data_IF_046997059942
#
_entry.id   IF_046997059942
#
_cell.length_a   1.000
_cell.length_b   1.000
_cell.length_c   1.000
_cell.angle_alpha   90.00
_cell.angle_beta   90.00
_cell.angle_gamma   90.00
#
_symmetry.space_group_name_H-M   'P 1'
#
loop_
_entity.id
_entity.type
_entity.pdbx_description
1 polymer ?
#
# COMPACT_ATOMS: atom_id res chain seq x y z
N UNK A 1 -12.36 5.41 -1.66
CA UNK A 1 -10.82 6.31 -1.49
C UNK A 1 -11.49 7.43 -0.73
N UNK A 2 -11.11 6.82 0.15
CA UNK A 2 -12.09 7.88 1.63
C UNK A 2 -10.67 8.04 2.32
N UNK A 3 -10.66 9.46 3.29
CA UNK A 3 -9.48 10.02 3.41
C UNK A 3 -9.99 9.92 4.83
N UNK A 4 -9.33 9.62 6.26
CA UNK A 4 -9.40 9.82 7.44
C UNK A 4 -10.32 10.85 8.01
N UNK A 5 -9.98 11.80 7.44
CA UNK A 5 -10.92 13.03 8.23
C UNK A 5 -12.49 12.33 7.93
N UNK A 6 -12.96 11.69 7.00
CA UNK A 6 -14.14 11.19 6.77
C UNK A 6 -14.73 10.17 7.96
N UNK A 7 -13.91 9.29 7.96
CA UNK A 7 -14.29 8.72 8.70
C UNK A 7 -14.19 9.42 10.87
N UNK A 8 -13.12 10.44 10.76
CA UNK A 8 -13.34 11.31 12.09
C UNK A 8 -14.83 11.97 12.18
N UNK A 9 -14.94 12.29 11.28
CA UNK A 9 -16.68 12.28 10.82
C UNK A 9 -17.39 11.76 11.39
N UNK A 10 -17.69 10.88 10.50
CA UNK A 10 -18.44 9.81 10.63
C UNK A 10 -18.22 9.74 12.60
N UNK A 11 -17.43 8.72 13.28
CA UNK A 11 -17.60 9.06 14.45
C UNK A 11 -17.95 9.74 15.82
N UNK A 12 -17.43 11.24 15.17
CA UNK A 12 -17.67 12.28 15.71
C UNK A 12 -19.70 12.66 15.33
N UNK A 13 -20.33 12.09 14.68
CA UNK A 13 -21.53 12.20 14.12
C UNK A 13 -21.58 14.04 13.36
N UNK A 14 -20.93 14.30 13.05
CA UNK A 14 -20.52 15.61 12.21
C UNK A 14 -20.96 15.46 10.71
N UNK A 15 -21.07 16.36 10.34
CA UNK A 15 -21.09 16.77 8.96
C UNK A 15 -20.34 16.39 7.63
N UNK A 16 -20.37 16.49 6.73
CA UNK A 16 -19.33 16.63 5.79
C UNK A 16 -19.88 17.08 4.41
N UNK A 17 -18.88 18.14 3.82
CA UNK A 17 -19.09 18.98 2.70
C UNK A 17 -19.05 18.30 1.38
N UNK A 18 -19.20 18.09 0.25
CA UNK A 18 -19.08 17.62 -0.90
C UNK A 18 -18.83 19.40 -1.60
N UNK A 19 -18.10 18.65 -2.68
CA UNK A 19 -17.82 20.22 -3.36
C UNK A 19 -17.40 19.44 -5.07
N UNK A 20 -17.03 20.57 -5.85
CA UNK A 20 -16.61 20.20 -7.43
C UNK A 20 -15.50 20.28 -7.43
N UNK A 21 -14.59 19.60 -7.79
CA UNK A 21 -13.25 19.58 -7.75
C UNK A 21 -12.67 20.53 -8.59
N UNK A 22 -13.07 21.57 -9.59
CA UNK A 22 -12.75 22.32 -10.20
C UNK A 22 -12.66 23.84 -9.11
N UNK A 23 -13.49 23.88 -7.97
CA UNK A 23 -12.98 24.41 -6.86
C UNK A 23 -12.17 24.42 -5.84
N UNK A 24 -11.87 22.83 -5.32
CA UNK A 24 -10.56 22.87 -4.83
C UNK A 24 -9.69 21.57 -5.39
N UNK A 25 -9.35 22.17 -6.75
CA UNK A 25 -8.71 21.37 -7.20
C UNK A 25 -7.10 20.15 -6.53
N UNK A 26 -6.91 21.46 -5.61
CA UNK A 26 -5.51 20.70 -5.02
C UNK A 26 -5.93 19.80 -3.39
N UNK A 27 -7.20 19.25 -3.25
CA UNK A 27 -7.48 18.40 -2.06
C UNK A 27 -7.41 16.76 -3.18
N UNK A 28 -7.38 16.77 -4.15
CA UNK A 28 -6.97 15.12 -4.63
C UNK A 28 -5.83 14.98 -4.27
N UNK A 29 -4.66 15.75 -4.38
CA UNK A 29 -3.32 15.40 -4.47
C UNK A 29 -2.62 15.58 -2.84
N UNK A 30 -3.86 16.28 -2.22
CA UNK A 30 -3.36 16.53 -0.64
C UNK A 30 -3.65 15.38 -0.20
N UNK A 31 -3.09 14.65 1.35
CA UNK A 31 -3.74 13.46 2.68
C UNK A 31 -2.93 14.11 3.52
N UNK A 32 -3.49 13.27 5.04
CA UNK A 32 -3.36 13.20 5.87
C UNK A 32 -3.84 14.88 6.45
N UNK A 33 -2.88 15.29 7.17
CA UNK A 33 -2.99 16.35 7.32
C UNK A 33 -3.11 17.82 6.90
N UNK A 34 -2.41 17.77 6.09
CA UNK A 34 -2.32 18.73 5.02
C UNK A 34 -3.84 18.67 4.13
N UNK A 35 -4.14 17.51 3.67
CA UNK A 35 -5.34 17.42 2.98
C UNK A 35 -6.60 17.51 4.21
N UNK A 36 -6.51 17.48 5.77
CA UNK A 36 -7.68 17.94 6.67
C UNK A 36 -7.62 19.46 6.50
N UNK A 37 -6.09 20.25 7.06
CA UNK A 37 -6.43 21.56 7.10
C UNK A 37 -6.74 22.56 5.94
N UNK A 38 -6.88 21.88 4.57
CA UNK A 38 -6.87 22.43 3.09
C UNK A 38 -8.21 21.98 3.31
N UNK A 39 -9.15 20.68 3.75
CA UNK A 39 -10.48 20.53 3.18
C UNK A 39 -11.47 21.29 4.09
N UNK A 40 -10.89 21.93 5.73
CA UNK A 40 -11.48 22.42 6.72
C UNK A 40 -11.32 24.05 6.09
N UNK A 41 -10.56 24.26 5.87
CA UNK A 41 -10.26 25.76 4.79
C UNK A 41 -11.36 26.22 4.16
N UNK A 42 -11.58 25.23 2.79
CA UNK A 42 -12.70 25.26 2.01
C UNK A 42 -14.22 25.11 2.77
N UNK A 43 -14.10 24.29 3.86
CA UNK A 43 -15.56 23.83 4.21
C UNK A 43 -15.80 25.64 4.79
N UNK A 44 -14.82 26.24 5.71
CA UNK A 44 -15.19 27.71 5.80
C UNK A 44 -15.55 28.66 5.21
N UNK A 45 -14.75 28.64 3.99
CA UNK A 45 -15.31 29.44 2.04
C UNK A 45 -16.92 28.90 1.85
N UNK A 46 -16.73 28.09 2.15
CA UNK A 46 -18.78 27.39 1.67
C UNK A 46 -19.32 28.32 2.83
N UNK A 47 -18.98 27.91 3.37
CA UNK A 47 -20.15 29.00 4.87
C UNK A 47 -19.90 30.57 5.13
N UNK A 48 -18.70 30.92 4.56
CA UNK A 48 -18.92 31.98 4.01
C UNK A 48 -19.73 32.92 3.06
N UNK A 49 -19.92 31.96 2.00
CA UNK A 49 -20.77 31.91 0.90
C UNK A 49 -19.56 32.28 -0.32
N UNK A 50 -18.67 32.03 -0.27
CA UNK A 50 -17.12 32.16 -1.01
C UNK A 50 -17.41 31.27 -2.00
N UNK A 51 -17.79 30.21 -1.87
CA UNK A 51 -17.69 29.23 -3.29
C UNK A 51 -19.11 29.15 -3.76
N UNK A 52 -19.24 28.68 -5.05
CA UNK A 52 -20.75 28.30 -6.29
C UNK A 52 -21.05 27.16 -5.42
N UNK A 53 -20.41 26.24 -5.42
CA UNK A 53 -21.36 24.66 -5.22
C UNK A 53 -20.42 24.04 -4.34
N UNK A 54 -21.47 23.67 -3.17
CA UNK A 54 -20.79 23.15 -2.41
C UNK A 54 -22.32 22.68 -1.39
N UNK A 55 -22.50 21.14 -0.90
CA UNK A 55 -23.47 21.38 -0.41
C UNK A 55 -23.04 19.89 1.36
N UNK A 56 -23.65 20.34 2.25
CA UNK A 56 -23.27 19.90 3.20
C UNK A 56 -24.16 18.49 3.56
N UNK A 57 -23.70 17.41 4.05
CA UNK A 57 -24.55 16.45 4.33
C UNK A 57 -24.09 15.98 5.74
N UNK A 58 -24.72 14.63 6.69
CA UNK A 58 -24.09 14.01 7.68
C UNK A 58 -23.57 13.07 7.50
N UNK A 59 -22.22 13.11 8.10
CA UNK A 59 -21.02 12.00 7.51
C UNK A 59 -21.75 10.65 7.90
N UNK A 60 -22.36 10.11 9.08
CA UNK A 60 -23.26 9.27 9.34
C UNK A 60 -24.07 8.45 7.98
N UNK A 61 -24.66 9.02 7.56
CA UNK A 61 -25.89 9.15 6.64
C UNK A 61 -25.11 8.52 5.20
N UNK A 62 -24.14 9.10 5.18
CA UNK A 62 -23.61 9.44 3.35
C UNK A 62 -22.81 7.63 3.89
N UNK A 63 -22.22 7.23 4.86
CA UNK A 63 -21.47 6.14 5.51
C UNK A 63 -22.53 4.93 5.75
N UNK A 64 -23.46 5.23 6.21
CA UNK A 64 -24.57 4.50 6.72
C UNK A 64 -24.99 4.01 4.76
N UNK A 65 -25.23 4.79 3.71
CA UNK A 65 -25.60 4.62 2.02
C UNK A 65 -24.18 3.80 1.50
N UNK A 66 -23.59 4.62 1.77
CA UNK A 66 -22.18 3.28 1.24
C UNK A 66 -22.39 2.13 1.54
N UNK A 67 -22.70 1.77 2.93
CA UNK A 67 -22.77 0.40 3.33
C UNK A 67 -23.83 -0.29 2.99
N UNK A 68 -25.02 0.63 2.51
CA UNK A 68 -26.10 -0.17 1.95
C UNK A 68 -25.94 -0.78 0.66
N UNK A 69 -25.47 0.43 0.00
CA UNK A 69 -25.05 -0.20 -1.54
C UNK A 69 -24.26 -1.59 -1.93
N UNK A 70 -22.96 -1.47 -0.74
CA UNK A 70 -21.87 -2.69 -1.08
C UNK A 70 -22.27 -3.45 -0.54
N UNK A 71 -23.40 -3.54 0.30
CA UNK A 71 -24.26 -5.16 0.60
C UNK A 71 -25.53 -5.26 -0.44
N UNK A 72 -26.01 -4.39 -1.14
CA UNK A 72 -26.74 -4.55 -2.00
C UNK A 72 -26.61 -5.16 -3.36
N UNK A 73 -25.00 -4.52 -3.88
CA UNK A 73 -24.62 -4.83 -5.53
C UNK A 73 -23.10 -4.94 -4.99
N UNK A 74 -22.52 -5.38 -3.88
CA UNK A 74 -21.19 -5.60 -3.89
C UNK A 74 -20.40 -4.55 -3.89
N UNK A 75 -20.90 -3.20 -4.56
CA UNK A 75 -20.11 -2.33 -4.79
C UNK A 75 -20.78 -0.85 -3.94
N UNK A 76 -19.72 0.60 -4.28
CA UNK A 76 -18.28 0.31 -4.23
C UNK A 76 -17.30 -0.15 -2.93
N UNK A 77 -16.57 -0.70 -3.34
CA UNK A 77 -15.18 -0.84 -2.82
C UNK A 77 -14.74 -0.14 -1.35
N UNK A 78 -14.46 -0.36 -0.27
CA UNK A 78 -13.95 0.55 0.72
C UNK A 78 -12.28 0.58 0.26
N UNK A 79 -11.84 1.68 0.35
CA UNK A 79 -10.08 1.76 0.34
C UNK A 79 -10.21 3.72 0.79
N UNK A 80 -8.53 3.09 1.80
CA UNK A 80 -8.48 4.09 2.29
C UNK A 80 -6.56 4.88 1.78
N UNK A 81 -7.57 6.58 1.68
CA UNK A 81 -6.35 7.51 0.88
C UNK A 81 -5.37 6.74 1.49
N UNK A 82 -5.58 7.46 3.05
CA UNK A 82 -4.24 8.48 3.77
C UNK A 82 -3.37 7.09 4.06
N UNK A 83 -3.55 6.14 4.49
CA UNK A 83 -2.88 5.26 4.92
C UNK A 83 -2.19 4.48 3.64
N UNK A 84 -2.82 4.34 2.33
CA UNK A 84 -1.81 4.33 0.77
C UNK A 84 -0.56 4.85 0.32
N UNK A 85 -0.90 6.51 0.91
CA UNK A 85 0.02 7.58 1.19
C UNK A 85 1.04 7.96 1.83
N UNK A 86 0.81 8.02 2.99
CA UNK A 86 1.79 8.07 3.92
C UNK A 86 2.37 6.69 4.28
N UNK A 87 2.04 5.36 3.90
CA UNK A 87 2.98 4.65 3.87
C UNK A 87 3.52 4.38 2.75
N UNK A 88 3.52 4.72 1.32
CA UNK A 88 3.83 4.40 0.21
C UNK A 88 5.13 4.83 -0.28
N UNK A 89 6.27 3.96 -0.52
CA UNK A 89 7.46 4.44 -0.59
C UNK A 89 8.09 5.70 -1.65
N UNK A 90 6.94 5.60 -2.86
CA UNK A 90 7.26 6.89 -3.62
C UNK A 90 6.35 8.01 -3.11
N UNK A 91 6.03 8.48 -1.86
CA UNK A 91 5.95 9.51 -1.23
C UNK A 91 6.66 10.73 -2.11
N UNK A 92 7.32 11.04 -1.90
CA UNK A 92 8.58 11.51 -2.34
C UNK A 92 8.38 12.07 -4.11
N UNK A 93 7.78 11.56 -5.06
CA UNK A 93 7.98 11.89 -6.13
C UNK A 93 6.72 11.69 -7.01
N UNK A 94 5.48 11.68 -6.01
CA UNK A 94 3.98 11.43 -6.41
C UNK A 94 3.13 11.45 -5.75
N UNK A 95 1.99 11.09 -5.84
CA UNK A 95 0.60 10.71 -4.90
C UNK A 95 -0.36 9.29 -5.71
N UNK A 96 -0.50 8.82 -4.63
CA UNK A 96 -1.49 7.51 -4.75
C UNK A 96 -2.45 7.94 -5.06
N UNK A 97 -3.47 8.03 -6.14
CA UNK A 97 -4.89 9.02 -6.53
C UNK A 97 -6.01 7.88 -6.07
N UNK A 98 -5.45 6.20 -6.74
CA UNK A 98 -6.31 5.38 -6.49
C UNK A 98 -5.76 3.51 -6.35
N UNK A 99 -6.58 3.07 -5.84
CA UNK A 99 -6.38 1.44 -6.33
C UNK A 99 -6.38 0.92 -7.52
N UNK A 100 -5.51 0.14 -8.13
CA UNK A 100 -6.28 -0.60 -9.28
C UNK A 100 -7.58 -2.05 -8.73
N UNK A 101 -8.10 -2.53 -9.91
CA UNK A 101 -9.25 -2.88 -10.36
C UNK A 101 -9.45 -4.35 -8.78
N UNK A 102 -8.39 -4.84 -8.67
CA UNK A 102 -8.62 -5.90 -7.38
C UNK A 102 -7.99 -5.19 -5.62
N UNK A 103 -7.81 -3.94 -5.81
CA UNK A 103 -7.63 -3.06 -4.53
C UNK A 103 -6.67 -3.64 -3.62
N UNK A 104 -5.51 -4.65 -4.27
CA UNK A 104 -3.88 -4.49 -3.97
C UNK A 104 -2.86 -3.49 -4.08
N UNK A 105 -2.91 -2.85 -5.29
CA UNK A 105 -2.06 -2.41 -5.99
C UNK A 105 -2.26 -1.01 -5.70
N UNK A 106 -1.27 0.02 -4.95
CA UNK A 106 -1.43 1.64 -4.58
C UNK A 106 0.15 2.33 -4.97
N UNK A 107 -0.10 2.37 -5.91
CA UNK A 107 1.40 3.44 -6.95
C UNK A 107 0.73 4.64 -7.65
N UNK A 108 1.57 5.49 -7.91
CA UNK A 108 1.49 6.63 -8.24
C UNK A 108 1.12 7.07 -9.53
N UNK A 109 0.23 7.97 -9.91
CA UNK A 109 -0.75 8.12 -11.28
C UNK A 109 -0.58 9.45 -11.79
N UNK A 110 -0.48 9.92 -12.75
CA UNK A 110 -0.22 11.40 -13.21
C UNK A 110 -0.23 11.50 -14.82
N UNK A 111 -0.28 12.65 -15.22
CA UNK A 111 -1.09 12.73 -16.48
C UNK A 111 0.20 12.20 -17.76
N UNK A 112 1.49 11.79 -16.96
CA UNK A 112 2.46 11.31 -17.55
C UNK A 112 2.90 9.58 -17.14
N UNK A 113 2.11 9.82 -16.22
CA UNK A 113 2.32 8.28 -15.46
C UNK A 113 1.15 7.38 -15.18
N UNK A 114 1.09 6.10 -16.18
CA UNK A 114 0.29 5.34 -16.07
C UNK A 114 0.65 3.74 -14.94
N UNK A 115 0.21 3.51 -13.68
CA UNK A 115 0.94 2.66 -13.25
C UNK A 115 0.75 0.89 -13.84
N UNK A 116 1.81 0.33 -13.94
CA UNK A 116 1.29 -0.87 -14.20
C UNK A 116 1.87 -1.79 -13.06
N UNK A 117 0.88 -3.10 -13.25
CA UNK A 117 1.22 -4.42 -12.28
C UNK A 117 1.47 -5.32 -12.68
N UNK A 118 2.88 -5.55 -12.07
CA UNK A 118 3.94 -7.07 -12.59
C UNK A 118 3.59 -7.91 -11.42
N UNK A 119 2.58 -8.73 -11.51
CA UNK A 119 2.54 -9.91 -10.88
C UNK A 119 2.99 -10.98 -10.45
N UNK A 120 2.94 -11.55 -9.30
CA UNK A 120 3.16 -13.32 -8.93
C UNK A 120 3.43 -13.46 -7.73
N UNK A 121 2.89 -15.04 -7.73
CA UNK A 121 2.46 -15.29 -5.94
C UNK A 121 3.23 -16.62 -5.95
N UNK A 122 3.56 -16.78 -4.88
CA UNK A 122 4.33 -17.87 -3.72
C UNK A 122 2.90 -18.95 -3.47
N UNK A 123 3.43 -19.78 -3.93
CA UNK A 123 2.32 -21.18 -3.35
C UNK A 123 2.66 -21.36 -1.91
N UNK A 124 2.28 -20.85 -1.08
CA UNK A 124 2.59 -21.64 0.19
C UNK A 124 2.65 -22.95 0.97
N UNK A 125 1.68 -23.87 -0.33
CA UNK A 125 1.70 -24.92 0.44
C UNK A 125 2.66 -26.01 0.18
N UNK A 126 3.58 -25.57 -0.78
CA UNK A 126 4.61 -25.98 -1.17
C UNK A 126 6.00 -25.71 -0.33
N UNK A 127 5.96 -24.67 0.46
CA UNK A 127 6.84 -24.29 1.58
C UNK A 127 6.61 -24.91 2.92
N UNK A 128 5.29 -26.15 2.71
CA UNK A 128 4.87 -26.63 4.16
C UNK A 128 5.53 -28.07 3.76
N UNK A 129 6.11 -28.56 4.86
CA UNK A 129 7.00 -30.30 4.84
C UNK A 129 6.89 -30.37 6.12
N UNK A 130 6.28 -32.04 6.04
CA UNK A 130 6.31 -32.22 7.75
C UNK A 130 5.31 -31.65 8.44
N UNK A 131 4.46 -30.80 8.01
CA UNK A 131 3.50 -29.95 8.86
C UNK A 131 4.30 -28.88 9.18
N UNK A 132 5.55 -27.96 8.98
CA UNK A 132 6.88 -27.05 9.13
C UNK A 132 6.74 -26.42 7.74
N UNK A 133 7.04 -24.92 8.36
CA UNK A 133 7.24 -23.78 7.44
C UNK A 133 8.71 -23.50 6.63
N UNK A 134 9.28 -24.53 5.61
CA UNK A 134 10.28 -24.24 5.07
C UNK A 134 10.94 -22.83 4.39
N UNK A 135 11.57 -22.60 5.46
CA UNK A 135 11.84 -20.75 5.11
C UNK A 135 13.33 -20.66 4.15
N UNK A 136 14.02 -21.71 4.67
CA UNK A 136 15.24 -22.38 3.22
C UNK A 136 14.42 -22.03 1.92
N UNK A 137 13.62 -23.06 2.07
CA UNK A 137 13.05 -23.30 0.00
C UNK A 137 12.37 -21.65 0.01
N UNK A 138 11.85 -20.66 1.30
CA UNK A 138 11.20 -20.00 0.69
C UNK A 138 11.92 -18.73 0.64
N UNK A 139 13.20 -18.43 1.12
CA UNK A 139 14.49 -18.09 0.32
C UNK A 139 14.69 -17.85 -0.83
N UNK A 140 14.89 -19.41 -1.33
CA UNK A 140 15.04 -19.52 -2.39
C UNK A 140 13.92 -18.76 -3.46
N UNK A 141 12.85 -19.58 -3.35
CA UNK A 141 11.75 -19.31 -4.52
C UNK A 141 11.30 -17.89 -4.06
N UNK A 142 11.16 -16.67 -3.54
CA UNK A 142 11.27 -15.43 -3.43
C UNK A 142 12.17 -14.53 -4.14
N UNK A 143 13.51 -15.11 -4.03
CA UNK A 143 14.45 -14.27 -4.65
C UNK A 143 14.52 -14.54 -6.31
N UNK A 144 13.98 -15.69 -6.50
CA UNK A 144 13.64 -16.22 -7.79
C UNK A 144 12.66 -15.39 -8.29
N UNK A 145 11.49 -15.48 -7.94
CA UNK A 145 10.23 -14.64 -8.38
C UNK A 145 10.28 -13.19 -8.18
N UNK A 146 11.24 -12.22 -7.54
CA UNK A 146 11.71 -10.88 -7.43
C UNK A 146 12.37 -11.08 -8.73
N UNK A 147 13.41 -11.85 -9.09
CA UNK A 147 14.33 -11.00 -10.73
C UNK A 147 13.33 -11.76 -11.64
N UNK A 148 12.63 -12.77 -11.67
CA UNK A 148 11.32 -12.76 -12.58
C UNK A 148 10.63 -11.22 -12.84
N UNK A 149 10.32 -11.11 -11.76
CA UNK A 149 9.30 -10.05 -11.87
C UNK A 149 10.02 -8.54 -12.31
N UNK A 150 11.11 -8.31 -11.97
CA UNK A 150 12.01 -7.22 -12.48
C UNK A 150 12.04 -7.67 -14.10
N UNK A 151 12.71 -8.69 -14.39
CA UNK A 151 12.45 -9.27 -16.03
C UNK A 151 11.25 -8.65 -16.47
N UNK A 152 10.30 -8.74 -15.97
CA UNK A 152 8.59 -8.71 -17.05
C UNK A 152 8.90 -7.29 -17.33
N UNK A 153 9.55 -6.10 -16.28
CA UNK A 153 9.85 -5.32 -16.49
C UNK A 153 10.07 -4.45 -17.48
N UNK A 154 10.92 -5.46 -18.28
CA UNK A 154 12.37 -5.02 -19.72
C UNK A 154 11.83 -5.93 -20.46
N UNK A 155 10.84 -6.85 -20.33
CA UNK A 155 10.45 -7.33 -21.75
C UNK A 155 9.17 -6.99 -22.39
N UNK A 156 8.15 -6.86 -21.33
CA UNK A 156 6.71 -6.03 -21.09
C UNK A 156 6.88 -4.94 -22.52
N UNK A 157 5.74 -5.75 -23.38
CA UNK A 157 5.11 -5.04 -24.48
C UNK A 157 4.40 -3.39 -23.56
N UNK A 158 4.34 -1.96 -23.66
CA UNK A 158 3.50 -1.53 -23.24
C UNK A 158 2.74 -1.02 -24.44
N UNK A 159 1.52 -0.57 -23.94
CA UNK A 159 0.53 -0.02 -24.76
C UNK A 159 0.42 1.60 -25.45
N UNK A 160 0.90 1.87 -24.17
CA UNK A 160 1.04 3.81 -23.75
C UNK A 160 2.36 4.16 -23.54
N UNK A 161 3.11 5.13 -23.77
CA UNK A 161 4.18 5.66 -23.35
C UNK A 161 4.03 6.44 -22.15
N UNK A 162 2.81 6.36 -21.01
CA UNK A 162 2.87 6.46 -20.21
C UNK A 162 3.18 5.73 -18.92
N UNK A 163 2.85 4.10 -19.39
CA UNK A 163 3.03 3.20 -18.93
C UNK A 163 4.45 2.47 -19.23
N UNK A 164 4.93 2.39 -19.97
CA UNK A 164 6.58 2.63 -20.23
C UNK A 164 7.06 3.58 -19.41
N UNK A 165 7.10 4.94 -19.30
CA UNK A 165 7.41 5.95 -18.65
C UNK A 165 7.36 5.55 -17.12
N UNK A 166 6.48 4.95 -16.73
CA UNK A 166 5.95 4.87 -14.86
C UNK A 166 6.75 3.57 -14.48
N UNK A 167 6.66 2.67 -15.13
CA UNK A 167 7.05 0.99 -15.32
C UNK A 167 8.69 1.05 -14.96
N UNK A 168 9.42 1.80 -16.40
CA UNK A 168 10.50 1.84 -16.48
C UNK A 168 11.37 2.65 -15.26
N UNK A 169 10.87 3.99 -14.36
CA UNK A 169 10.87 4.60 -13.59
C UNK A 169 11.24 4.34 -12.19
N UNK A 170 9.88 3.69 -11.58
CA UNK A 170 9.80 3.10 -10.62
C UNK A 170 10.00 1.64 -10.28
N UNK A 171 10.08 1.11 -11.63
CA UNK A 171 10.13 -0.48 -11.06
C UNK A 171 9.32 -1.24 -10.08
N UNK A 172 7.63 -1.24 -10.07
CA UNK A 172 7.16 -1.53 -8.98
C UNK A 172 6.90 -2.89 -9.48
N UNK A 173 7.09 -3.72 -8.48
CA UNK A 173 6.56 -5.36 -8.53
C UNK A 173 6.03 -5.56 -7.66
N UNK A 174 4.88 -6.60 -7.81
CA UNK A 174 3.90 -6.96 -6.99
C UNK A 174 4.02 -8.83 -6.96
N UNK A 175 4.53 -9.14 -5.79
CA UNK A 175 4.91 -10.82 -4.65
C UNK A 175 3.87 -10.99 -4.16
N UNK A 176 2.72 -11.46 -4.28
CA UNK A 176 1.92 -12.26 -3.57
C UNK A 176 1.81 -13.36 -3.17
N UNK A 177 1.07 -14.38 -2.11
CA UNK A 177 0.80 -15.41 -2.00
C UNK A 177 0.04 -15.83 -2.54
N UNK A 178 -0.34 -17.51 -2.70
CA UNK A 178 -1.67 -18.35 -2.51
C UNK A 178 -1.38 -19.83 -2.32
N UNK A 179 -2.61 -20.64 -2.10
CA UNK A 179 -2.67 -21.21 -1.06
C UNK A 179 -2.30 -21.55 0.66
N UNK A 180 -2.69 -20.19 0.80
CA UNK A 180 -2.49 -19.97 2.71
C UNK A 180 -3.37 -21.35 3.32
N UNK A 181 -4.69 -20.98 2.60
CA UNK A 181 -5.73 -22.30 3.35
C UNK A 181 -5.25 -23.84 3.05
N UNK A 182 -4.51 -23.80 2.31
CA UNK A 182 -3.59 -25.07 2.08
C UNK A 182 -2.58 -25.72 2.82
N UNK A 183 -1.97 -24.30 3.11
CA UNK A 183 -0.98 -24.57 3.70
C UNK A 183 -1.26 -24.52 5.74
N UNK A 184 -2.19 -23.75 5.87
CA UNK A 184 -2.78 -24.19 7.30
C UNK A 184 -2.79 -25.29 7.61
N UNK A 185 -3.92 -26.30 6.17
CA UNK A 185 -4.80 -27.68 6.64
C UNK A 185 -2.98 -28.86 6.72
N UNK A 186 -2.26 -28.27 5.70
CA UNK A 186 -0.67 -28.88 5.66
C UNK A 186 -0.29 -29.21 6.86
N UNK A 187 -0.47 -27.84 8.02
CA UNK A 187 0.16 -27.80 9.33
C UNK A 187 -1.12 -28.21 10.42
N UNK A 188 -2.13 -29.26 9.94
CA UNK A 188 -3.40 -28.71 10.98
C UNK A 188 -3.68 -27.68 12.08
N UNK A 189 -3.43 -26.44 10.82
CA UNK A 189 -4.44 -25.51 11.87
C UNK A 189 -5.56 -24.88 11.12
N UNK A 190 -6.01 -25.06 12.02
CA UNK A 190 -7.88 -24.04 11.82
C UNK A 190 -7.51 -22.68 11.52
N UNK A 191 -8.27 -22.01 10.25
CA UNK A 191 -8.38 -20.84 9.64
C UNK A 191 -8.35 -19.94 11.29
N UNK A 192 -9.38 -20.16 11.89
CA UNK A 192 -10.45 -19.30 12.87
C UNK A 192 -9.41 -19.75 14.06
N UNK A 193 -8.24 -19.22 14.14
CA UNK A 193 -7.21 -19.61 15.57
C UNK A 193 -6.51 -18.28 15.43
N UNK A 194 -5.66 -18.51 16.90
CA UNK A 194 -4.94 -17.69 17.05
C UNK A 194 -3.30 -18.12 16.33
N UNK A 195 -3.22 -19.15 16.31
CA UNK A 195 -2.03 -20.19 15.37
C UNK A 195 -2.04 -19.69 14.15
N UNK A 196 -3.62 -19.29 13.04
CA UNK A 196 -3.46 -19.18 12.07
C UNK A 196 -3.06 -17.50 11.51
N UNK A 197 -3.49 -16.62 12.82
CA UNK A 197 -2.81 -14.99 12.76
C UNK A 197 -1.54 -14.99 12.88
N UNK A 198 -1.03 -15.94 13.89
CA UNK A 198 0.72 -15.70 13.77
C UNK A 198 1.43 -16.51 12.80
N UNK A 199 0.72 -17.84 12.20
CA UNK A 199 1.42 -18.25 11.00
C UNK A 199 1.57 -17.02 10.13
N UNK A 200 0.19 -16.24 9.60
CA UNK A 200 -0.16 -15.40 8.71
C UNK A 200 0.98 -14.22 8.92
N UNK A 201 1.43 -13.75 10.05
CA UNK A 201 2.24 -12.92 10.58
C UNK A 201 3.64 -12.53 10.04
N UNK A 202 4.34 -14.47 10.69
CA UNK A 202 5.14 -14.78 10.39
C UNK A 202 5.54 -15.21 9.29
N UNK A 203 4.67 -15.71 8.17
CA UNK A 203 4.85 -15.99 6.65
C UNK A 203 5.19 -14.54 6.36
N UNK A 204 4.26 -13.60 5.99
CA UNK A 204 4.05 -12.37 5.66
C UNK A 204 6.07 -11.73 5.91
N UNK A 205 6.31 -11.54 7.10
CA UNK A 205 7.49 -11.28 7.64
C UNK A 205 8.60 -11.95 6.89
N UNK A 206 8.58 -13.18 6.85
CA UNK A 206 9.56 -13.84 6.32
C UNK A 206 9.44 -13.43 4.65
N UNK A 207 8.28 -13.83 3.91
CA UNK A 207 8.76 -12.99 2.70
C UNK A 207 8.75 -11.31 2.43
N UNK A 208 8.52 -10.54 3.12
CA UNK A 208 8.87 -9.09 3.10
C UNK A 208 10.32 -9.07 3.42
N UNK A 209 10.91 -10.06 4.05
CA UNK A 209 12.38 -10.09 4.29
C UNK A 209 12.97 -10.23 3.39
N UNK A 210 12.81 -11.18 2.69
CA UNK A 210 13.21 -12.22 1.51
C UNK A 210 13.49 -11.21 0.26
N UNK A 211 11.97 -10.82 -0.10
CA UNK A 211 12.10 -9.98 -1.15
C UNK A 211 12.56 -8.71 -1.18
N UNK A 212 12.47 -7.71 0.07
CA UNK A 212 13.35 -6.58 0.33
C UNK A 212 14.37 -6.75 -0.05
N UNK A 213 15.17 -8.00 0.63
CA UNK A 213 16.77 -8.28 0.41
C UNK A 213 16.90 -8.56 -0.94
N UNK A 214 16.61 -9.19 -1.70
CA UNK A 214 16.36 -9.56 -2.89
C UNK A 214 16.30 -8.65 -4.23
N UNK A 215 15.51 -7.76 -3.99
CA UNK A 215 15.66 -6.20 -4.63
C UNK A 215 16.72 -5.98 -4.48
N UNK A 216 17.14 -5.47 -3.52
CA UNK A 216 18.50 -4.50 -2.48
C UNK A 216 19.90 -5.35 -3.60
N UNK A 217 19.48 -7.05 -3.78
CA UNK A 217 20.98 -7.64 -4.55
C UNK A 217 20.61 -7.19 -5.54
N UNK A 218 19.37 -7.43 -6.23
CA UNK A 218 19.19 -6.65 -8.01
C UNK A 218 19.74 -5.47 -8.34
N UNK A 219 19.56 -4.14 -7.04
CA UNK A 219 20.39 -3.18 -6.96
C UNK A 219 21.64 -3.42 -7.38
N UNK A 220 22.30 -3.92 -6.18
CA UNK A 220 23.86 -4.12 -6.38
C UNK A 220 23.89 -4.63 -7.75
N UNK A 221 23.33 -5.32 -8.77
CA UNK A 221 23.67 -6.49 -9.62
C UNK A 221 23.37 -5.12 -10.90
N UNK A 222 22.24 -4.34 -10.79
CA UNK A 222 21.13 -3.67 -11.83
C UNK A 222 21.63 -2.17 -11.70
N UNK A 223 21.54 -2.10 -10.48
CA UNK A 223 21.60 -0.32 -10.29
C UNK A 223 20.05 -0.03 -9.57
N UNK A 224 20.32 0.67 -8.72
CA UNK A 224 18.87 1.67 -8.15
C UNK A 224 17.52 1.77 -9.49
N UNK A 225 16.74 1.70 -8.79
CA UNK A 225 15.66 2.50 -9.97
C UNK A 225 15.66 3.46 -9.35
N UNK A 226 15.28 4.65 -11.27
CA UNK A 226 15.70 5.92 -11.58
C UNK A 226 14.85 6.98 -10.50
N UNK A 227 14.56 6.21 -9.41
CA UNK A 227 13.62 7.65 -8.07
C UNK A 227 13.90 6.67 -6.73
N UNK A 228 14.58 6.06 -6.88
CA UNK A 228 15.34 5.55 -5.47
C UNK A 228 15.69 7.16 -4.54
N UNK A 229 16.18 7.70 -4.69
CA UNK A 229 16.98 8.88 -3.95
C UNK A 229 15.65 9.71 -3.36
N UNK A 230 15.80 10.13 -2.60
CA UNK A 230 14.21 10.78 -1.30
C UNK A 230 13.16 9.36 -0.86
N UNK A 231 13.22 8.15 -1.49
CA UNK A 231 12.37 7.45 -1.21
C UNK A 231 12.04 7.14 0.46
N UNK A 232 10.87 6.37 0.59
CA UNK A 232 11.29 5.76 2.14
C UNK A 232 12.24 4.90 2.12
N UNK A 233 12.80 3.96 1.01
CA UNK A 233 13.64 3.09 0.96
C UNK A 233 15.35 3.51 1.27
N UNK A 234 15.31 4.94 0.75
CA UNK A 234 16.48 5.72 0.73
C UNK A 234 16.71 6.37 1.93
N UNK A 235 15.66 6.83 3.00
CA UNK A 235 15.31 7.38 4.18
C UNK A 235 15.26 6.11 5.62
N UNK A 236 15.63 4.71 4.79
CA UNK A 236 15.69 3.62 5.38
C UNK A 236 14.44 3.45 6.37
N UNK A 237 12.95 3.85 6.08
CA UNK A 237 12.12 3.63 6.20
C UNK A 237 11.11 1.88 5.70
N UNK A 238 11.14 0.57 6.33
CA UNK A 238 10.67 -0.33 5.67
C UNK A 238 9.36 -0.43 6.43
N UNK A 239 8.65 -1.58 5.47
CA UNK A 239 6.91 -1.33 5.83
C UNK A 239 6.18 -1.55 7.08
N UNK A 240 6.98 -1.96 8.27
CA UNK A 240 7.08 -1.85 9.63
C UNK A 240 7.30 -0.31 10.12
N UNK A 241 7.96 0.50 9.64
CA UNK A 241 8.54 1.47 10.18
C UNK A 241 7.65 2.67 9.88
N UNK A 242 7.08 2.50 8.58
CA UNK A 242 6.03 3.02 8.29
C UNK A 242 4.41 3.47 9.34
N UNK A 243 4.29 2.54 9.58
CA UNK A 243 3.17 2.29 11.18
C UNK A 243 2.90 3.59 12.12
N UNK A 244 4.46 3.95 12.20
CA UNK A 244 4.96 4.93 13.24
C UNK A 244 4.77 6.73 12.44
N UNK A 245 5.04 6.62 11.19
CA UNK A 245 5.20 7.73 10.36
C UNK A 245 3.25 7.74 10.30
N UNK A 246 2.57 6.77 9.99
CA UNK A 246 0.89 7.02 10.05
C UNK A 246 0.21 6.98 11.70
N UNK A 247 0.72 6.25 12.75
CA UNK A 247 0.12 7.09 13.60
C UNK A 247 0.46 8.46 14.28
N UNK A 248 1.97 8.96 13.39
CA UNK A 248 2.48 10.58 13.63
C UNK A 248 1.56 11.44 12.84
N UNK A 249 1.15 10.79 11.53
CA UNK A 249 0.12 11.92 10.84
C UNK A 249 -1.69 11.64 11.17
N UNK A 250 -1.83 10.59 11.60
CA UNK A 250 -2.97 10.73 12.36
C UNK A 250 -3.38 11.51 13.55
N UNK A 251 -2.08 11.40 14.48
CA UNK A 251 -2.33 11.53 15.50
C UNK A 251 -3.13 11.21 16.85
N UNK A 252 -2.61 9.60 16.26
CA UNK A 252 -3.38 8.65 17.32
C UNK A 252 -2.52 7.75 17.47
N UNK A 253 -2.82 6.59 18.71
CA UNK A 253 -1.93 5.05 18.14
C UNK A 253 -2.70 3.89 17.14
N UNK A 254 -2.02 3.42 16.37
CA UNK A 254 -2.48 2.41 15.92
C UNK A 254 -2.89 0.97 16.56
N UNK A 255 -3.58 0.64 16.53
CA UNK A 255 -3.61 -0.82 17.87
C UNK A 255 -3.18 -2.10 16.38
N UNK A 256 -1.87 -2.35 16.18
CA UNK A 256 -1.28 -3.55 15.41
C UNK A 256 -0.03 -3.96 15.94
N UNK A 257 -0.13 -5.27 16.13
CA UNK A 257 0.83 -6.24 16.57
C UNK A 257 2.36 -5.35 15.83
N UNK A 258 3.42 -5.23 16.89
CA UNK A 258 4.80 -4.68 16.00
C UNK A 258 6.17 -5.39 16.46
N UNK A 259 5.31 -6.86 16.67
CA UNK A 259 6.71 -7.72 16.97
C UNK A 259 7.45 -8.49 15.63
N UNK A 260 8.45 -8.69 16.07
CA UNK A 260 9.61 -8.91 14.65
C UNK A 260 10.08 -10.29 15.32
N UNK A 261 10.26 -11.21 14.11
CA UNK A 261 10.95 -12.37 14.53
C UNK A 261 11.96 -12.92 14.05
N UNK A 262 12.48 -11.88 13.29
CA UNK A 262 13.51 -12.13 12.23
C UNK A 262 14.57 -10.64 12.84
N UNK A 263 15.92 -10.86 12.63
CA UNK A 263 16.53 -10.00 12.43
C UNK A 263 17.06 -8.95 11.35
N UNK A 264 16.38 -7.96 10.84
CA UNK A 264 16.23 -6.76 10.25
C UNK A 264 17.73 -6.03 9.89
N UNK A 265 18.59 -6.28 10.31
CA UNK A 265 19.84 -5.94 10.72
C UNK A 265 20.14 -5.57 8.96
N UNK A 266 20.45 -7.04 8.24
CA UNK A 266 20.89 -7.55 7.52
C UNK A 266 20.58 -7.03 6.14
N UNK A 267 19.09 -7.00 6.42
CA UNK A 267 18.18 -6.41 5.16
C UNK A 267 18.55 -4.31 5.08
N UNK A 268 18.25 -4.30 6.27
CA UNK A 268 18.77 -2.38 6.44
C UNK A 268 20.16 -2.15 5.82
N UNK A 269 21.35 -2.60 6.57
CA UNK A 269 22.30 -2.32 5.95
C UNK A 269 22.55 -2.91 3.91
N UNK A 270 22.12 -3.88 3.73
CA UNK A 270 22.19 -4.17 2.09
C UNK A 270 21.13 -3.05 1.50
N UNK A 271 20.11 -2.26 1.76
CA UNK A 271 19.50 -1.16 1.36
C UNK A 271 20.10 -0.01 1.43
N UNK A 272 20.95 0.18 3.07
CA UNK A 272 21.54 1.16 3.30
C UNK A 272 22.68 1.64 2.07
N UNK A 273 23.39 0.14 1.72
CA UNK A 273 24.59 0.11 0.97
C UNK A 273 24.17 -0.29 -0.98
N UNK A 274 23.30 -0.48 -1.28
CA UNK A 274 22.90 -1.26 -2.66
C UNK A 274 21.65 -0.20 -3.12
N UNK A 275 20.71 0.10 -1.82
CA UNK A 275 19.75 0.64 -2.50
C UNK A 275 18.53 -0.55 -2.65
N UNK A 276 17.56 0.18 -3.67
CA UNK A 276 16.20 -0.91 -3.96
C UNK A 276 16.28 -1.29 -5.75
N UNK A 277 16.18 -2.25 -6.18
CA UNK A 277 15.96 -2.36 -7.58
C UNK A 277 14.47 -2.04 -8.11
#
# INVERSE_FOLDING_TARGET
>A
WIPDLFMKRVEANQEWTLFSPDEVPDLHDLTGKAFEDRYTYYEKLAAEGEMRLSRKVSAMELWRKMLTRLFETGHPWITWKDPSNVRSPQDHCGVVHSSNLCTEILLNTSESETAVCNLGSINLKVHVRDGQFDLDMLQETVTIAMRMLDNVIDINFYPTDQAANANKRHRPVGLGVMGFQDALLAQGLSYSSDAAVEFADRSMEAISYHAILASSQLAKERGQYSTYEGSKWDRGLLPIDTLAVLEAERGQAIDVDRSCSLDWTPVRESVAKYGMR
#
